data_IF_772166996341
#
_entry.id   IF_772166996341
#
_cell.length_a   1.000
_cell.length_b   1.000
_cell.length_c   1.000
_cell.angle_alpha   90.00
_cell.angle_beta   90.00
_cell.angle_gamma   90.00
#
_symmetry.space_group_name_H-M   'P 1'
#
loop_
_entity.id
_entity.type
_entity.pdbx_description
1 polymer ?
#
# COMPACT_ATOMS: atom_id res chain seq x y z
N UNK A 1 -13.08 19.76 -23.66
CA UNK A 1 -12.01 20.77 -23.36
C UNK A 1 -11.80 21.78 -24.70
N UNK A 2 -12.20 22.99 -24.10
CA UNK A 2 -12.59 24.28 -25.06
C UNK A 2 -11.39 25.54 -24.96
N UNK A 3 -11.04 25.85 -25.67
CA UNK A 3 -9.98 26.87 -25.83
C UNK A 3 -10.69 28.32 -26.13
N UNK A 4 -10.89 29.06 -25.25
CA UNK A 4 -11.34 30.73 -25.64
C UNK A 4 -10.71 31.74 -25.52
N UNK A 5 -9.62 32.18 -25.11
CA UNK A 5 -8.99 32.98 -25.50
C UNK A 5 -7.19 32.63 -24.88
N UNK A 6 -6.48 32.70 -26.09
CA UNK A 6 -4.71 33.26 -26.04
C UNK A 6 -4.23 34.54 -26.24
N UNK A 7 -4.01 34.80 -25.14
CA UNK A 7 -2.68 35.92 -25.06
C UNK A 7 -1.49 35.53 -25.12
N UNK A 8 -0.68 36.54 -25.81
CA UNK A 8 0.41 36.00 -25.62
C UNK A 8 1.42 37.81 -25.58
N UNK A 9 2.48 37.86 -25.15
CA UNK A 9 3.29 38.88 -25.17
C UNK A 9 4.73 38.62 -24.92
N UNK A 10 5.60 39.21 -26.23
CA UNK A 10 7.18 38.99 -26.15
C UNK A 10 7.79 37.43 -26.03
N UNK A 11 6.96 36.43 -26.98
CA UNK A 11 7.11 35.32 -26.95
C UNK A 11 7.33 34.63 -28.40
N UNK A 12 9.10 34.34 -28.60
CA UNK A 12 9.15 33.96 -29.67
C UNK A 12 9.44 34.97 -31.25
N UNK A 13 8.47 34.69 -32.05
CA UNK A 13 8.84 35.81 -32.91
C UNK A 13 7.59 37.23 -32.45
N UNK A 14 6.56 36.97 -31.47
CA UNK A 14 5.67 38.03 -31.16
C UNK A 14 6.12 38.89 -30.18
N UNK A 15 6.91 40.13 -30.73
CA UNK A 15 7.15 40.94 -29.73
C UNK A 15 6.27 41.85 -28.61
N UNK A 16 5.12 42.32 -29.28
CA UNK A 16 4.11 42.90 -28.60
C UNK A 16 3.04 41.90 -28.12
N UNK A 17 2.24 42.42 -27.28
CA UNK A 17 1.07 41.32 -27.01
C UNK A 17 -0.12 41.08 -28.35
N UNK A 18 -0.32 40.02 -28.26
CA UNK A 18 -1.51 39.66 -29.32
C UNK A 18 -2.29 38.55 -28.30
N UNK A 19 -3.43 38.85 -28.60
CA UNK A 19 -4.76 38.41 -28.33
C UNK A 19 -5.42 37.21 -29.35
N UNK A 20 -5.43 36.24 -28.95
CA UNK A 20 -6.47 35.28 -30.32
C UNK A 20 -7.88 34.77 -29.83
N UNK A 21 -8.72 35.30 -30.00
CA UNK A 21 -10.02 34.81 -29.81
C UNK A 21 -10.05 33.06 -30.30
N UNK A 22 -9.97 31.74 -29.70
CA UNK A 22 -10.01 31.00 -30.11
C UNK A 22 -11.37 30.59 -29.77
N UNK A 23 -12.54 30.87 -29.44
CA UNK A 23 -13.76 30.40 -29.03
C UNK A 23 -13.73 31.19 -30.81
N UNK A 24 -13.71 32.15 -30.96
CA UNK A 24 -14.68 32.67 -32.23
C UNK A 24 -14.34 31.98 -33.32
N UNK A 25 -12.74 31.33 -33.79
CA UNK A 25 -11.67 30.43 -34.27
C UNK A 25 -12.48 28.96 -34.16
N UNK A 26 -13.35 28.58 -33.41
CA UNK A 26 -13.61 27.32 -32.81
C UNK A 26 -14.73 27.24 -33.40
N UNK A 27 -15.76 28.32 -33.63
CA UNK A 27 -17.19 28.16 -34.56
C UNK A 27 -17.36 27.54 -34.91
N UNK A 28 -16.78 27.39 -36.68
CA UNK A 28 -16.59 26.34 -37.77
C UNK A 28 -16.30 24.88 -37.09
N UNK A 29 -15.64 24.92 -35.81
CA UNK A 29 -15.12 23.10 -35.45
C UNK A 29 -13.70 23.10 -35.85
N UNK A 30 -13.30 23.59 -37.31
CA UNK A 30 -11.64 23.52 -37.83
C UNK A 30 -11.62 24.93 -38.49
N UNK A 31 -10.35 25.21 -38.34
CA UNK A 31 -9.82 26.71 -38.41
C UNK A 31 -8.04 26.37 -38.99
N UNK A 32 -7.47 26.62 -39.90
CA UNK A 32 -6.46 26.72 -39.82
C UNK A 32 -5.38 28.08 -39.98
N UNK A 33 -4.24 27.54 -39.36
CA UNK A 33 -2.91 28.79 -39.47
C UNK A 33 -2.21 28.38 -40.57
N UNK A 34 -2.15 29.79 -41.12
CA UNK A 34 -1.57 29.61 -42.37
C UNK A 34 -0.77 31.19 -42.74
N UNK A 35 0.77 30.17 -43.03
CA UNK A 35 1.80 31.86 -43.15
C UNK A 35 3.06 30.79 -43.40
N UNK A 36 4.04 31.67 -43.76
CA UNK A 36 5.30 30.94 -44.42
C UNK A 36 6.39 30.18 -42.74
N UNK A 37 7.41 29.56 -43.06
CA UNK A 37 8.14 28.90 -42.59
C UNK A 37 8.78 30.17 -41.41
N UNK A 38 8.78 29.81 -40.31
CA UNK A 38 9.28 31.17 -39.04
C UNK A 38 8.17 32.03 -38.74
N UNK A 39 7.03 32.14 -39.20
CA UNK A 39 6.37 33.18 -38.78
C UNK A 39 5.80 32.84 -37.09
N UNK A 40 5.84 31.80 -36.47
CA UNK A 40 5.19 31.35 -35.15
C UNK A 40 4.28 30.58 -35.60
N UNK A 41 3.62 30.00 -36.34
CA UNK A 41 2.58 29.01 -36.12
C UNK A 41 2.95 27.92 -34.80
N UNK A 42 3.71 27.20 -35.14
CA UNK A 42 4.26 26.49 -33.93
C UNK A 42 4.71 27.39 -32.64
N UNK A 43 4.97 28.17 -32.88
CA UNK A 43 5.01 29.15 -31.40
C UNK A 43 3.45 29.62 -30.53
N UNK A 44 2.58 29.44 -31.54
CA UNK A 44 1.30 30.02 -31.15
C UNK A 44 0.55 28.47 -30.13
N UNK A 45 0.92 27.47 -30.77
CA UNK A 45 1.03 25.98 -29.81
C UNK A 45 1.65 25.84 -29.00
N UNK A 46 3.29 25.78 -29.24
CA UNK A 46 3.76 25.63 -27.95
C UNK A 46 3.65 26.60 -26.83
N UNK A 47 2.65 27.90 -27.12
CA UNK A 47 2.19 28.81 -26.01
C UNK A 47 0.90 27.99 -25.58
N UNK A 48 0.23 27.57 -25.76
CA UNK A 48 -0.89 26.42 -25.26
C UNK A 48 -0.37 25.35 -24.37
N UNK A 49 0.58 24.96 -25.10
CA UNK A 49 1.49 23.96 -24.12
C UNK A 49 2.10 24.54 -22.94
N UNK A 50 2.79 25.53 -23.22
CA UNK A 50 3.50 26.39 -22.25
C UNK A 50 2.27 27.09 -21.04
N UNK A 51 1.33 27.30 -21.56
CA UNK A 51 0.34 28.26 -20.79
C UNK A 51 -0.31 27.10 -19.56
N UNK A 52 -0.54 25.73 -20.18
CA UNK A 52 -0.56 25.11 -19.14
C UNK A 52 0.17 23.78 -18.26
N UNK A 53 1.40 23.66 -19.06
CA UNK A 53 2.29 22.94 -18.18
C UNK A 53 3.49 23.44 -17.91
N UNK A 54 3.65 24.57 -18.25
CA UNK A 54 5.38 25.69 -18.28
C UNK A 54 6.16 24.62 -19.04
N UNK A 55 5.92 24.49 -19.92
CA UNK A 55 7.01 23.55 -21.00
C UNK A 55 6.46 23.41 -22.28
N UNK A 56 7.53 23.58 -23.13
CA UNK A 56 7.37 23.54 -24.72
C UNK A 56 6.38 22.17 -25.25
N UNK A 57 6.18 22.12 -26.57
CA UNK A 57 5.65 20.86 -26.79
C UNK A 57 6.81 20.06 -27.21
N UNK A 58 7.87 20.63 -28.12
CA UNK A 58 9.14 19.81 -28.13
C UNK A 58 9.76 19.78 -27.19
N UNK A 59 10.85 18.47 -26.88
CA UNK A 59 11.72 18.53 -25.56
C UNK A 59 12.54 18.89 -25.59
N UNK A 60 13.31 19.29 -27.15
CA UNK A 60 14.64 19.44 -27.76
C UNK A 60 14.71 20.86 -27.59
N UNK A 61 13.51 22.33 -27.01
CA UNK A 61 13.98 23.42 -27.62
C UNK A 61 14.17 24.01 -26.24
N UNK A 62 15.31 25.01 -26.06
CA UNK A 62 15.60 25.76 -24.48
C UNK A 62 14.55 26.44 -23.89
N UNK A 63 14.43 26.50 -22.61
CA UNK A 63 12.91 27.49 -22.34
C UNK A 63 13.75 28.83 -22.37
N UNK A 64 14.52 29.36 -22.93
CA UNK A 64 15.64 30.24 -23.59
C UNK A 64 14.81 30.88 -24.49
N UNK A 65 14.39 29.84 -25.35
CA UNK A 65 13.83 30.19 -26.61
C UNK A 65 12.50 30.51 -26.76
N UNK A 66 11.64 30.51 -26.14
CA UNK A 66 10.41 31.43 -25.26
C UNK A 66 10.85 32.80 -25.37
N UNK A 67 11.42 33.28 -25.16
CA UNK A 67 11.56 35.08 -24.68
C UNK A 67 11.80 35.56 -26.09
N UNK A 68 10.73 36.39 -26.35
CA UNK A 68 11.33 36.84 -27.67
C UNK A 68 12.22 37.96 -27.71
N UNK A 69 13.49 37.49 -28.73
CA UNK A 69 14.65 38.71 -28.66
C UNK A 69 14.54 39.92 -29.47
N UNK A 70 13.00 39.90 -30.02
CA UNK A 70 12.56 41.08 -31.16
C UNK A 70 11.74 42.10 -30.23
N UNK A 71 11.75 41.66 -28.68
CA UNK A 71 10.97 42.38 -27.80
C UNK A 71 11.62 43.72 -27.31
N UNK A 72 11.19 44.57 -26.92
CA UNK A 72 11.91 45.99 -26.06
C UNK A 72 12.11 45.41 -24.92
N UNK A 73 13.92 46.00 -24.73
CA UNK A 73 13.97 45.49 -23.35
C UNK A 73 13.05 45.72 -22.02
N UNK A 74 12.88 44.79 -20.67
CA UNK A 74 11.88 44.96 -20.03
C UNK A 74 10.93 44.83 -20.44
N UNK A 75 10.34 44.52 -21.36
CA UNK A 75 8.88 44.13 -21.70
C UNK A 75 8.48 42.53 -20.85
N UNK A 76 7.65 42.17 -20.47
CA UNK A 76 7.68 41.01 -19.75
C UNK A 76 6.82 39.83 -20.71
N UNK A 77 7.92 38.81 -20.51
CA UNK A 77 7.26 37.66 -21.67
C UNK A 77 6.18 37.56 -20.53
N UNK A 78 4.91 36.86 -21.32
CA UNK A 78 3.69 35.93 -20.66
C UNK A 78 2.92 35.17 -21.87
N UNK A 79 2.39 34.54 -21.25
CA UNK A 79 1.48 33.44 -21.42
C UNK A 79 0.19 33.42 -21.30
N UNK A 80 -1.47 33.72 -21.26
CA UNK A 80 -2.66 33.73 -20.68
C UNK A 80 -3.36 33.19 -21.24
N UNK A 81 -4.03 32.14 -20.89
CA UNK A 81 -4.94 31.15 -21.45
C UNK A 81 -6.27 31.03 -21.03
N UNK A 82 -7.66 31.49 -21.52
CA UNK A 82 -8.41 31.19 -20.98
C UNK A 82 -8.96 29.71 -21.70
N UNK A 83 -9.75 28.79 -20.78
CA UNK A 83 -10.06 27.62 -21.08
C UNK A 83 -11.20 27.12 -20.21
N UNK A 84 -11.91 25.92 -20.73
CA UNK A 84 -13.00 25.17 -19.89
C UNK A 84 -13.07 24.00 -20.42
N UNK A 85 -13.02 23.16 -18.89
CA UNK A 85 -13.03 21.75 -19.02
C UNK A 85 -14.42 21.21 -18.26
N UNK A 86 -14.67 19.71 -17.61
CA UNK A 86 -15.56 19.44 -16.97
C UNK A 86 -15.84 19.89 -15.28
N UNK A 87 -14.39 20.48 -15.10
CA UNK A 87 -14.32 20.94 -13.73
C UNK A 87 -14.18 22.68 -13.81
N UNK A 88 -14.80 23.07 -14.92
CA UNK A 88 -15.65 24.83 -14.98
C UNK A 88 -14.44 25.29 -16.12
N UNK A 89 -14.58 26.97 -15.92
CA UNK A 89 -13.66 28.27 -16.61
C UNK A 89 -12.34 28.27 -16.05
N UNK A 90 -11.31 28.03 -16.59
CA UNK A 90 -10.39 28.99 -16.15
C UNK A 90 -9.34 29.38 -16.79
N UNK A 91 -8.69 30.29 -16.22
CA UNK A 91 -7.52 31.29 -16.49
C UNK A 91 -6.29 31.18 -16.13
N UNK A 92 -5.39 30.67 -16.64
CA UNK A 92 -3.91 30.31 -16.43
C UNK A 92 -2.80 31.43 -16.81
N UNK A 93 -2.04 31.69 -16.74
CA UNK A 93 -1.16 32.96 -16.45
C UNK A 93 0.48 32.37 -16.06
N UNK A 94 1.38 32.58 -17.20
CA UNK A 94 2.37 32.08 -16.66
C UNK A 94 3.46 33.14 -17.79
N UNK A 95 4.62 33.47 -16.51
CA UNK A 95 5.72 34.01 -17.40
C UNK A 95 6.74 32.96 -17.47
N UNK A 96 7.84 32.89 -18.28
CA UNK A 96 9.14 31.91 -18.17
C UNK A 96 9.75 32.82 -17.58
N UNK A 97 11.35 32.18 -16.87
CA UNK A 97 12.30 32.88 -16.36
C UNK A 97 13.27 33.55 -17.34
N UNK A 98 13.32 35.37 -17.40
CA UNK A 98 13.54 35.75 -18.61
C UNK A 98 14.44 36.67 -17.67
N UNK A 99 15.20 37.56 -18.43
CA UNK A 99 16.07 38.85 -18.22
C UNK A 99 15.58 40.46 -18.09
N UNK A 100 15.61 40.79 -16.82
CA UNK A 100 15.03 42.01 -17.24
C UNK A 100 16.07 42.75 -16.95
N UNK A 101 15.64 44.58 -17.02
CA UNK A 101 16.71 45.75 -17.09
C UNK A 101 16.89 45.92 -15.48
N UNK A 102 17.88 45.97 -14.75
CA UNK A 102 17.72 46.32 -13.14
C UNK A 102 17.51 47.45 -13.00
N UNK A 103 16.36 47.27 -11.56
CA UNK A 103 16.48 48.68 -11.46
C UNK A 103 16.75 50.09 -11.23
N UNK A 104 18.09 49.52 -10.78
CA UNK A 104 19.32 50.96 -10.62
C UNK A 104 20.57 50.17 -10.96
N UNK A 105 21.17 50.89 -11.43
CA UNK A 105 22.62 50.53 -12.49
C UNK A 105 22.00 50.26 -14.03
N UNK A 106 23.39 49.90 -14.40
CA UNK A 106 23.38 49.24 -15.90
C UNK A 106 23.34 47.65 -15.26
N UNK A 107 23.04 47.47 -16.79
CA UNK A 107 22.74 45.75 -16.92
C UNK A 107 21.29 44.99 -16.40
N UNK A 108 21.47 43.65 -16.77
CA UNK A 108 20.37 42.92 -16.66
C UNK A 108 20.17 41.74 -15.19
N UNK A 109 19.25 41.72 -14.83
CA UNK A 109 18.58 40.92 -13.80
C UNK A 109 17.99 39.24 -13.74
N UNK A 110 17.98 38.42 -13.54
CA UNK A 110 17.28 37.52 -13.66
C UNK A 110 15.98 37.28 -12.72
N UNK A 111 15.01 37.46 -13.93
CA UNK A 111 13.29 36.84 -13.09
C UNK A 111 12.89 35.87 -13.02
N UNK A 112 12.46 35.02 -11.67
CA UNK A 112 12.20 33.69 -12.07
C UNK A 112 10.73 33.35 -12.28
N UNK A 113 10.56 32.36 -13.19
CA UNK A 113 9.53 32.02 -14.06
C UNK A 113 7.89 31.82 -12.94
N UNK A 114 6.80 32.57 -13.21
CA UNK A 114 6.12 32.96 -12.36
C UNK A 114 4.76 32.75 -12.77
N UNK A 115 3.62 31.93 -11.90
CA UNK A 115 2.33 31.41 -13.01
C UNK A 115 1.27 31.84 -11.61
N UNK A 116 0.31 31.60 -12.33
CA UNK A 116 -1.16 32.00 -11.49
C UNK A 116 -2.22 31.27 -12.11
N UNK A 117 -3.09 30.57 -11.64
CA UNK A 117 -4.27 30.08 -11.99
C UNK A 117 -5.39 30.59 -10.90
N UNK A 118 -6.48 30.75 -11.90
CA UNK A 118 -7.88 31.47 -11.21
C UNK A 118 -9.01 30.85 -12.04
N UNK A 119 -10.03 30.63 -11.12
CA UNK A 119 -11.18 30.13 -11.80
C UNK A 119 -12.29 31.55 -11.91
N UNK A 120 -12.97 31.39 -13.33
CA UNK A 120 -13.66 32.63 -13.87
C UNK A 120 -15.28 31.91 -13.86
N UNK A 121 -15.91 32.85 -13.75
CA UNK A 121 -17.46 33.01 -13.41
C UNK A 121 -18.31 32.62 -15.27
N UNK A 122 -17.29 32.88 -16.05
CA UNK A 122 -17.45 33.16 -17.84
C UNK A 122 -16.01 33.32 -18.00
N UNK A 123 -15.88 33.39 -19.56
CA UNK A 123 -15.09 32.87 -20.23
C UNK A 123 -14.21 34.43 -20.38
N UNK A 124 -14.94 35.31 -20.03
CA UNK A 124 -14.93 37.03 -20.33
C UNK A 124 -14.64 37.46 -18.86
N UNK A 125 -15.34 37.35 -18.14
CA UNK A 125 -14.74 37.37 -16.35
C UNK A 125 -13.45 38.28 -16.36
N UNK A 126 -13.44 39.28 -15.92
CA UNK A 126 -12.18 40.06 -15.58
C UNK A 126 -10.98 39.30 -14.19
N UNK A 127 -12.18 39.35 -13.44
CA UNK A 127 -11.91 38.93 -12.09
C UNK A 127 -12.35 37.20 -11.42
N UNK A 128 -11.80 36.47 -10.61
CA UNK A 128 -12.36 35.48 -10.59
C UNK A 128 -11.47 34.34 -9.11
N UNK A 129 -11.95 33.51 -8.63
CA UNK A 129 -11.28 32.85 -7.36
C UNK A 129 -9.95 32.37 -8.11
N UNK A 130 -9.14 32.87 -6.76
CA UNK A 130 -7.61 32.32 -7.12
C UNK A 130 -7.24 30.83 -6.59
N UNK A 131 -7.18 30.18 -7.78
CA UNK A 131 -6.74 28.69 -7.13
C UNK A 131 -4.85 27.95 -7.21
N UNK A 132 -4.46 29.26 -7.19
CA UNK A 132 -3.46 28.77 -7.22
C UNK A 132 -1.92 29.52 -7.50
N UNK A 133 -0.64 29.91 -6.93
CA UNK A 133 -0.24 31.48 -7.59
C UNK A 133 1.46 31.01 -7.64
N UNK A 134 1.75 29.71 -7.56
CA UNK A 134 3.05 29.20 -7.23
C UNK A 134 3.22 28.15 -8.95
N UNK A 135 4.11 28.04 -8.89
CA UNK A 135 4.13 27.52 -10.24
C UNK A 135 3.98 25.96 -10.55
N UNK A 136 4.64 25.88 -9.09
CA UNK A 136 4.40 23.82 -8.44
C UNK A 136 2.77 23.64 -8.66
N UNK A 137 2.32 24.62 -7.55
CA UNK A 137 0.73 24.61 -7.58
C UNK A 137 -0.03 24.42 -8.85
N UNK A 138 0.44 25.42 -9.54
CA UNK A 138 -0.55 25.30 -10.80
C UNK A 138 -0.31 24.08 -12.04
N UNK A 139 0.95 23.69 -11.32
CA UNK A 139 1.23 22.33 -12.19
C UNK A 139 0.38 21.10 -11.74
N UNK A 140 0.37 21.22 -10.25
CA UNK A 140 -0.78 20.36 -10.13
C UNK A 140 -2.24 20.29 -10.18
N UNK A 141 -2.38 21.57 -9.83
CA UNK A 141 -3.81 22.16 -10.30
C UNK A 141 -4.36 22.01 -11.68
N UNK A 142 -3.40 21.82 -12.83
CA UNK A 142 -3.44 21.89 -14.02
C UNK A 142 -3.52 20.44 -14.26
N UNK A 143 -2.82 19.92 -13.91
CA UNK A 143 -2.67 18.24 -14.13
C UNK A 143 -4.19 17.41 -14.17
N UNK A 144 -4.50 18.44 -12.44
CA UNK A 144 -5.89 17.78 -12.00
C UNK A 144 -7.01 18.19 -12.85
N UNK A 145 -6.76 19.15 -13.15
CA UNK A 145 -8.12 19.91 -13.74
C UNK A 145 -8.08 19.35 -15.45
N UNK A 146 -7.38 19.38 -16.39
CA UNK A 146 -7.18 18.48 -17.25
C UNK A 146 -7.31 17.35 -17.92
N UNK A 147 -6.70 16.34 -16.73
CA UNK A 147 -6.52 15.22 -16.26
C UNK A 147 -5.72 14.25 -17.51
N UNK A 148 -4.64 15.20 -18.30
CA UNK A 148 -3.50 14.69 -18.92
C UNK A 148 -2.66 15.41 -18.56
N UNK A 149 -1.47 14.26 -18.37
CA UNK A 149 0.15 14.84 -18.42
C UNK A 149 0.36 15.85 -19.57
N UNK A 150 1.15 16.67 -19.71
CA UNK A 150 2.11 17.33 -20.76
C UNK A 150 2.35 15.88 -22.11
N UNK A 151 3.22 15.07 -21.74
CA UNK A 151 3.07 14.22 -22.59
C UNK A 151 1.83 13.55 -23.51
N UNK A 152 0.27 12.85 -22.58
CA UNK A 152 -0.23 12.73 -23.36
C UNK A 152 -0.95 13.43 -24.09
N UNK A 153 -0.87 15.10 -23.36
CA UNK A 153 -1.77 15.78 -24.37
C UNK A 153 -1.18 16.71 -25.54
N UNK A 154 0.42 16.39 -25.57
CA UNK A 154 1.26 16.62 -26.63
C UNK A 154 1.34 15.46 -28.07
N UNK A 155 0.66 14.16 -27.37
CA UNK A 155 0.09 13.12 -28.27
C UNK A 155 -1.38 12.75 -28.68
N UNK A 156 -2.17 13.67 -28.01
CA UNK A 156 -3.34 13.24 -28.39
C UNK A 156 -4.03 14.59 -28.96
N UNK A 157 -3.76 15.99 -28.72
CA UNK A 157 -4.88 17.14 -27.93
C UNK A 157 -4.31 17.84 -29.56
N UNK A 158 -2.36 18.09 -29.05
CA UNK A 158 -1.76 18.88 -29.75
C UNK A 158 -0.99 17.51 -30.96
N UNK A 159 -0.37 17.98 -32.27
CA UNK A 159 0.25 16.85 -33.41
C UNK A 159 1.16 17.79 -34.02
N UNK A 160 2.46 17.79 -32.82
CA UNK A 160 3.01 18.51 -33.62
C UNK A 160 3.92 17.42 -34.73
N UNK A 161 4.51 18.29 -35.29
CA UNK A 161 5.13 18.10 -37.01
C UNK A 161 5.86 16.92 -36.84
N UNK A 162 5.51 15.36 -37.44
CA UNK A 162 6.26 14.40 -37.13
C UNK A 162 6.12 13.34 -36.10
N UNK A 163 5.58 13.79 -35.13
CA UNK A 163 5.23 13.02 -33.71
C UNK A 163 4.27 11.98 -33.61
N UNK A 164 3.46 12.36 -34.98
CA UNK A 164 2.03 11.38 -35.10
C UNK A 164 2.79 9.82 -35.62
N UNK A 165 3.63 9.49 -36.24
CA UNK A 165 4.48 8.95 -36.73
C UNK A 165 4.99 8.19 -35.31
N UNK A 166 5.70 9.02 -34.53
CA UNK A 166 5.90 7.87 -33.42
C UNK A 166 4.97 7.98 -32.52
N UNK A 167 3.64 8.17 -32.35
CA UNK A 167 2.51 7.10 -31.51
C UNK A 167 2.11 5.90 -32.20
N UNK A 168 2.13 5.99 -33.81
CA UNK A 168 2.33 5.30 -34.54
C UNK A 168 3.10 4.00 -34.32
N UNK A 169 4.81 4.42 -34.46
CA UNK A 169 5.44 3.56 -33.89
C UNK A 169 6.16 3.13 -31.94
N UNK A 170 5.31 3.40 -31.35
CA UNK A 170 5.32 3.46 -30.19
C UNK A 170 4.90 2.04 -29.94
N UNK A 171 5.98 1.93 -28.65
CA UNK A 171 5.42 -0.13 -28.24
C UNK A 171 4.22 0.08 -27.75
N UNK A 172 3.25 -1.08 -27.45
CA UNK A 172 2.34 -1.43 -26.70
C UNK A 172 2.31 -1.07 -25.85
N UNK A 173 2.95 -0.96 -25.28
CA UNK A 173 3.00 -0.65 -23.25
C UNK A 173 2.62 0.90 -23.74
N UNK A 174 4.05 1.63 -24.05
CA UNK A 174 3.47 3.34 -24.38
C UNK A 174 2.09 3.81 -24.40
N UNK A 175 1.65 3.12 -25.90
CA UNK A 175 0.13 3.27 -26.65
C UNK A 175 -0.93 2.85 -25.60
N UNK A 176 -0.72 1.47 -24.91
CA UNK A 176 -1.63 1.82 -23.69
C UNK A 176 -1.89 2.77 -22.47
N UNK A 177 -0.54 3.01 -21.66
CA UNK A 177 -0.83 4.29 -20.84
C UNK A 177 -0.90 5.51 -21.69
N UNK A 178 -0.92 5.80 -22.51
CA UNK A 178 -1.45 7.28 -23.36
C UNK A 178 -3.40 6.59 -23.36
N UNK A 179 -3.92 5.80 -23.86
CA UNK A 179 -5.41 4.96 -24.10
C UNK A 179 -5.90 5.58 -23.09
N UNK A 180 -5.23 4.54 -21.80
CA UNK A 180 -5.99 4.13 -20.84
C UNK A 180 -5.65 5.66 -19.93
N UNK A 181 -4.91 7.09 -20.02
CA UNK A 181 -5.57 8.35 -19.24
C UNK A 181 -6.12 8.43 -20.36
N UNK A 182 -6.52 9.13 -21.68
CA UNK A 182 -7.54 9.21 -22.47
C UNK A 182 -8.58 9.05 -22.25
N UNK A 183 -8.91 7.47 -21.82
CA UNK A 183 -10.21 7.00 -21.12
C UNK A 183 -10.99 7.08 -19.97
N UNK A 184 -9.81 7.46 -19.22
CA UNK A 184 -9.60 7.43 -17.53
C UNK A 184 -9.83 6.09 -17.11
N UNK A 185 -9.14 4.60 -18.03
CA UNK A 185 -9.18 2.97 -17.47
C UNK A 185 -8.24 2.76 -16.41
N UNK A 186 -7.38 3.67 -15.86
CA UNK A 186 -6.18 4.02 -14.94
C UNK A 186 -6.61 3.20 -13.45
N UNK A 187 -8.65 3.49 -13.32
CA UNK A 187 -9.36 3.24 -11.81
C UNK A 187 -9.41 1.38 -11.89
N UNK A 188 -9.76 0.45 -13.31
CA UNK A 188 -9.51 -0.76 -13.31
C UNK A 188 -7.89 -1.59 -13.34
N UNK A 189 -6.86 -0.94 -13.45
CA UNK A 189 -5.31 -1.03 -13.37
C UNK A 189 -5.08 -1.31 -11.62
N UNK A 190 -5.14 -0.04 -11.30
CA UNK A 190 -5.38 -0.12 -9.71
C UNK A 190 -6.54 -0.83 -8.88
N UNK A 191 -7.71 -1.24 -9.51
CA UNK A 191 -8.61 -1.82 -8.41
C UNK A 191 -7.81 -3.06 -8.76
N UNK A 192 -7.27 -3.97 -9.95
CA UNK A 192 -6.34 -4.93 -10.62
C UNK A 192 -5.54 -5.03 -9.19
N UNK A 193 -4.99 -4.15 -9.12
CA UNK A 193 -3.89 -4.46 -8.59
C UNK A 193 -4.14 -4.54 -6.76
N UNK A 194 -4.88 -4.01 -6.14
CA UNK A 194 -5.06 -4.14 -4.95
C UNK A 194 -6.06 -5.28 -4.54
N UNK A 195 -6.83 -6.08 -5.74
CA UNK A 195 -7.27 -7.09 -5.78
C UNK A 195 -6.69 -7.92 -5.60
N UNK A 196 -5.30 -8.28 -6.50
CA UNK A 196 -3.79 -9.00 -6.32
C UNK A 196 -2.93 -8.78 -5.25
N UNK A 197 -3.00 -7.68 -4.15
CA UNK A 197 -2.33 -7.81 -2.68
C UNK A 197 -3.35 -8.64 -1.99
N UNK A 198 -5.26 -8.20 -2.08
CA UNK A 198 -5.64 -8.65 -1.70
C UNK A 198 -5.39 -10.44 -1.43
N UNK A 199 -5.52 -10.98 -2.77
CA UNK A 199 -5.33 -12.15 -2.68
C UNK A 199 -4.40 -12.67 -2.53
N UNK A 200 -2.96 -12.19 -2.56
CA UNK A 200 -1.64 -12.37 -2.04
C UNK A 200 -1.82 -12.85 -0.29
N UNK A 201 -2.45 -11.88 0.10
CA UNK A 201 -2.90 -11.94 1.29
C UNK A 201 -3.67 -13.08 2.00
N UNK A 202 -4.61 -12.99 1.57
CA UNK A 202 -5.58 -14.36 1.72
C UNK A 202 -5.36 -15.70 1.87
N UNK A 203 -4.33 -15.89 0.67
CA UNK A 203 -3.71 -17.26 -0.05
C UNK A 203 -2.08 -17.18 1.82
N UNK A 204 -1.01 -16.17 1.98
CA UNK A 204 -0.91 -16.61 3.06
C UNK A 204 -0.91 -16.62 4.14
N UNK A 205 -2.58 -16.39 4.21
CA UNK A 205 -3.03 -16.48 5.61
C UNK A 205 -3.75 -18.03 6.02
N UNK A 206 -3.97 -19.01 4.79
CA UNK A 206 -4.70 -19.79 4.45
C UNK A 206 -3.42 -20.92 4.17
N UNK A 207 -2.31 -20.50 3.97
CA UNK A 207 -0.71 -21.22 4.15
C UNK A 207 -0.50 -21.54 4.81
N UNK A 208 -0.53 -20.49 5.78
CA UNK A 208 0.18 -20.54 7.44
C UNK A 208 -0.67 -20.91 7.98
N UNK A 209 -2.32 -21.05 7.78
CA UNK A 209 -2.92 -22.09 8.97
C UNK A 209 -3.11 -23.30 8.48
N UNK A 210 -2.66 -23.59 7.36
CA UNK A 210 -2.28 -25.59 7.01
C UNK A 210 -1.25 -25.65 7.49
N UNK A 211 0.21 -24.78 7.62
CA UNK A 211 1.12 -25.24 8.22
C UNK A 211 1.14 -25.57 9.63
N UNK A 212 0.11 -25.02 10.50
CA UNK A 212 -0.24 -24.86 11.88
C UNK A 212 -0.75 -26.53 12.02
N UNK A 213 -2.09 -26.57 11.04
CA UNK A 213 -2.13 -27.59 11.58
C UNK A 213 -1.74 -28.83 11.01
N UNK A 214 -1.05 -29.08 9.92
CA UNK A 214 0.12 -29.96 9.48
C UNK A 214 1.09 -30.39 10.32
N UNK A 215 1.42 -29.20 11.56
CA UNK A 215 2.38 -29.20 12.45
C UNK A 215 1.79 -30.05 13.68
N UNK A 216 0.58 -29.36 13.99
CA UNK A 216 -0.11 -29.98 15.07
C UNK A 216 -0.78 -31.34 14.98
N UNK A 217 -0.63 -32.03 13.64
CA UNK A 217 -1.30 -33.54 13.32
C UNK A 217 0.20 -34.20 13.28
N UNK A 218 1.40 -33.96 13.22
CA UNK A 218 2.64 -34.54 13.23
C UNK A 218 2.85 -35.09 14.47
N UNK A 219 2.68 -33.99 15.90
CA UNK A 219 2.83 -33.95 17.18
C UNK A 219 1.99 -34.92 17.79
N UNK A 220 0.50 -35.02 16.95
CA UNK A 220 -0.37 -35.94 17.48
C UNK A 220 -0.11 -37.32 17.05
N UNK A 221 0.55 -37.65 15.48
CA UNK A 221 1.25 -39.09 14.93
C UNK A 221 1.92 -39.55 16.00
N UNK A 222 3.11 -38.54 16.19
CA UNK A 222 4.49 -38.78 17.02
C UNK A 222 3.84 -39.25 18.22
N UNK A 223 2.71 -38.43 19.34
CA UNK A 223 2.38 -38.72 20.48
C UNK A 223 1.50 -40.41 20.55
N UNK A 224 0.83 -40.81 19.62
CA UNK A 224 -0.55 -41.55 19.75
C UNK A 224 0.32 -43.24 18.95
N UNK A 225 1.28 -42.84 18.39
CA UNK A 225 1.81 -43.96 17.50
C UNK A 225 0.82 -44.76 16.36
N UNK A 226 -0.27 -43.87 16.20
CA UNK A 226 -1.26 -44.09 15.00
C UNK A 226 -0.73 -43.71 13.62
N UNK A 227 0.02 -44.36 12.98
CA UNK A 227 0.32 -43.57 11.59
C UNK A 227 -0.75 -43.85 10.71
N UNK A 228 -2.27 -44.54 11.26
CA UNK A 228 -3.37 -44.38 10.02
C UNK A 228 -4.22 -43.03 9.88
N UNK A 229 -3.94 -42.18 10.84
CA UNK A 229 -4.87 -40.79 10.60
C UNK A 229 -4.94 -40.45 8.91
N UNK A 230 -5.57 -40.62 7.99
CA UNK A 230 -5.78 -40.28 7.00
C UNK A 230 -6.54 -39.21 6.91
N UNK A 231 -5.99 -37.85 6.76
CA UNK A 231 -6.70 -36.90 6.99
C UNK A 231 -7.99 -36.42 5.27
N UNK A 232 -8.96 -36.43 5.93
CA UNK A 232 -9.94 -36.38 4.36
C UNK A 232 -10.47 -34.80 4.16
N UNK A 233 -10.85 -34.61 5.70
CA UNK A 233 -11.73 -33.19 5.71
C UNK A 233 -10.63 -32.57 7.36
N UNK A 234 -10.69 -31.53 6.92
CA UNK A 234 -10.68 -30.41 7.95
C UNK A 234 -11.34 -30.49 9.26
N UNK A 235 -12.66 -30.36 9.06
CA UNK A 235 -13.97 -30.61 10.07
C UNK A 235 -13.61 -31.68 10.31
N UNK A 236 -13.90 -32.97 9.69
CA UNK A 236 -13.81 -34.42 10.32
C UNK A 236 -12.10 -34.33 11.19
N UNK A 237 -11.26 -34.13 11.10
CA UNK A 237 -10.06 -34.09 11.79
C UNK A 237 -10.09 -33.33 13.01
N UNK A 238 -10.99 -32.07 13.00
CA UNK A 238 -10.99 -30.90 14.54
C UNK A 238 -11.69 -31.54 15.21
N UNK A 239 -13.00 -32.50 14.55
CA UNK A 239 -13.80 -33.50 15.59
C UNK A 239 -13.50 -34.51 16.05
N UNK A 240 -12.54 -35.55 15.21
CA UNK A 240 -11.74 -36.56 15.62
C UNK A 240 -10.82 -36.16 16.75
N UNK A 241 -9.79 -35.06 16.58
CA UNK A 241 -8.88 -34.59 17.70
C UNK A 241 -9.48 -34.05 19.01
N UNK A 242 -10.98 -33.82 18.87
CA UNK A 242 -11.26 -33.27 20.03
C UNK A 242 -12.14 -34.46 20.83
N UNK A 243 -12.72 -35.44 19.89
CA UNK A 243 -12.81 -36.53 20.84
C UNK A 243 -11.45 -37.48 21.15
N UNK A 244 -10.28 -37.44 20.38
CA UNK A 244 -8.85 -38.45 21.41
C UNK A 244 -8.33 -37.48 22.37
N UNK A 245 -8.26 -35.85 22.48
CA UNK A 245 -8.31 -34.99 23.17
C UNK A 245 -8.99 -35.39 24.69
N UNK A 246 -10.19 -35.82 24.58
CA UNK A 246 -11.15 -36.06 25.58
C UNK A 246 -11.25 -37.40 26.12
N UNK A 247 -10.92 -38.37 25.15
CA UNK A 247 -10.08 -39.94 25.75
C UNK A 247 -9.24 -40.16 26.46
N UNK A 248 -7.93 -38.73 26.18
CA UNK A 248 -6.77 -39.16 26.73
C UNK A 248 -6.34 -38.23 27.99
N UNK A 249 -7.52 -37.37 27.98
CA UNK A 249 -7.95 -36.85 29.62
C UNK A 249 -8.45 -37.87 30.63
N UNK A 250 -9.06 -38.30 29.94
CA UNK A 250 -10.24 -39.59 30.70
C UNK A 250 -9.01 -40.56 31.33
N UNK A 251 -8.54 -41.22 29.94
CA UNK A 251 -7.06 -41.93 30.19
C UNK A 251 -6.41 -41.73 31.73
N UNK A 252 -5.92 -40.41 31.46
CA UNK A 252 -5.00 -39.72 32.66
C UNK A 252 -5.70 -39.83 33.91
N UNK A 253 -6.71 -39.63 33.50
CA UNK A 253 -7.42 -39.33 35.18
C UNK A 253 -7.80 -40.54 35.88
N UNK A 254 -8.10 -41.53 34.77
CA UNK A 254 -7.93 -43.02 35.90
C UNK A 254 -6.37 -43.56 36.01
N UNK A 255 -5.42 -43.24 35.26
CA UNK A 255 -4.32 -43.73 36.00
C UNK A 255 -3.72 -42.85 37.05
N UNK A 256 -4.58 -42.14 36.95
CA UNK A 256 -4.09 -41.31 38.32
C UNK A 256 -4.35 -41.82 39.65
N UNK A 257 -6.32 -42.19 39.25
CA UNK A 257 -7.05 -42.83 40.32
C UNK A 257 -6.33 -44.36 40.92
N UNK A 258 -5.93 -44.78 39.68
CA UNK A 258 -5.64 -46.14 39.75
C UNK A 258 -3.64 -45.70 40.09
N UNK A 259 -2.89 -45.17 40.44
CA UNK A 259 -2.19 -45.09 41.21
C UNK A 259 -2.50 -44.86 42.55
N UNK A 260 -3.18 -43.61 43.08
CA UNK A 260 -3.76 -43.63 44.22
C UNK A 260 -4.42 -44.75 45.35
N UNK A 261 -5.07 -45.63 44.54
CA UNK A 261 -5.41 -46.78 44.84
C UNK A 261 -4.34 -47.77 45.32
N UNK A 262 -3.67 -47.77 44.33
CA UNK A 262 -2.06 -48.58 44.65
C UNK A 262 -1.53 -48.17 45.36
N UNK A 263 -1.11 -46.54 46.09
CA UNK A 263 -0.36 -46.39 47.06
C UNK A 263 -0.91 -46.73 47.81
N UNK A 264 -2.73 -46.85 48.03
CA UNK A 264 -3.40 -46.86 49.42
C UNK A 264 -3.18 -47.83 49.81
N UNK A 265 -3.51 -49.31 48.78
CA UNK A 265 -3.20 -50.53 49.02
C UNK A 265 -1.73 -50.91 49.26
N UNK A 266 -1.27 -50.66 49.35
CA UNK A 266 0.35 -50.56 49.36
C UNK A 266 0.94 -49.89 50.77
N UNK A 267 0.06 -48.90 51.93
CA UNK A 267 0.38 -48.43 53.04
C UNK A 267 -0.33 -49.51 53.90
N UNK A 268 -1.88 -50.03 53.12
CA UNK A 268 -2.34 -50.96 53.87
C UNK A 268 -1.70 -51.95 54.54
N UNK A 269 -0.76 -52.68 53.06
CA UNK A 269 -0.53 -53.56 53.47
C UNK A 269 1.10 -53.78 53.83
N UNK A 270 1.61 -52.46 54.20
CA UNK A 270 2.95 -52.32 55.42
C UNK A 270 2.46 -52.25 56.57
N UNK A 271 0.87 -51.73 57.04
CA UNK A 271 0.17 -51.49 58.14
C UNK A 271 -0.17 -52.80 58.75
N UNK A 272 -0.30 -53.94 57.48
CA UNK A 272 -0.99 -55.21 58.29
C UNK A 272 0.34 -56.32 58.64
N UNK A 273 1.18 -55.95 57.74
CA UNK A 273 2.85 -56.49 58.07
C UNK A 273 3.51 -55.95 58.90
N UNK A 274 3.21 -54.70 59.35
CA UNK A 274 4.02 -54.05 60.94
C UNK A 274 2.84 -54.74 61.88
N UNK A 275 1.73 -54.77 62.06
CA UNK A 275 0.81 -55.64 62.88
C UNK A 275 1.52 -57.16 63.35
N UNK A 276 1.15 -57.73 61.95
CA UNK A 276 1.77 -59.06 62.27
C UNK A 276 3.14 -59.23 63.07
N UNK A 277 4.34 -58.73 62.14
CA UNK A 277 5.17 -58.39 62.98
C UNK A 277 5.60 -58.27 64.61
N UNK A 278 4.62 -57.43 64.87
CA UNK A 278 4.13 -56.66 66.10
C UNK A 278 3.73 -58.00 67.11
N UNK A 279 2.88 -58.85 66.44
CA UNK A 279 1.85 -60.13 67.01
C UNK A 279 2.96 -60.77 67.23
N UNK A 280 3.79 -61.52 66.45
CA UNK A 280 5.36 -62.47 66.40
C UNK A 280 5.86 -62.41 67.81
N UNK A 281 6.16 -61.23 67.61
CA UNK A 281 7.34 -60.46 68.45
C UNK A 281 6.49 -60.23 70.37
N UNK A 282 5.19 -60.54 70.45
CA UNK A 282 4.83 -60.11 71.25
C UNK A 282 3.97 -61.71 72.31
N UNK A 283 3.85 -62.92 70.88
CA UNK A 283 3.75 -63.91 71.32
C UNK A 283 5.11 -65.13 71.86
N UNK A 284 6.30 -64.25 71.07
CA UNK A 284 7.77 -64.84 72.03
C UNK A 284 7.53 -64.14 73.19
N UNK A 285 7.42 -63.02 73.40
CA UNK A 285 7.86 -62.52 74.81
C UNK A 285 7.03 -63.47 76.13
N UNK A 286 5.32 -63.35 75.61
CA UNK A 286 4.44 -64.06 76.51
C UNK A 286 5.46 -65.43 76.98
N UNK A 287 5.41 -66.51 75.86
CA UNK A 287 6.38 -67.67 76.02
C UNK A 287 7.39 -67.69 76.81
N UNK A 288 8.47 -66.63 76.46
CA UNK A 288 9.70 -66.37 77.64
C UNK A 288 9.29 -66.14 79.18
N UNK A 289 8.32 -65.60 79.41
CA UNK A 289 7.88 -65.07 80.54
C UNK A 289 7.22 -66.66 81.03
N UNK A 290 6.29 -67.24 80.30
CA UNK A 290 5.62 -68.35 80.81
C UNK A 290 6.96 -69.68 81.41
N UNK A 291 7.77 -69.98 80.09
CA UNK A 291 9.24 -70.70 80.57
C UNK A 291 10.12 -70.02 81.99
N UNK A 292 9.88 -68.67 82.24
CA UNK A 292 10.95 -68.21 82.98
C UNK A 292 10.33 -68.46 84.60
N UNK A 293 8.48 -68.24 84.53
CA UNK A 293 7.98 -68.51 85.66
C UNK A 293 7.96 -69.97 85.98
N UNK A 294 7.64 -71.01 85.19
CA UNK A 294 7.68 -72.40 85.50
C UNK A 294 9.34 -72.43 85.92
N UNK A 295 10.31 -71.83 85.63
CA UNK A 295 12.04 -72.08 86.02
C UNK A 295 11.48 -72.03 87.18
N UNK A 296 11.10 -70.38 87.47
CA UNK A 296 10.98 -70.04 89.24
C UNK A 296 10.04 -70.96 89.98
N UNK A 297 8.63 -71.48 89.06
CA UNK A 297 8.87 -72.50 90.12
C UNK A 297 8.65 -73.50 90.69
N UNK A 298 9.49 -74.22 89.60
CA UNK A 298 10.82 -75.08 90.14
C UNK A 298 11.57 -75.64 90.57
N UNK A 299 12.57 -74.19 91.06
CA UNK A 299 13.04 -73.80 91.49
C UNK A 299 12.72 -73.21 93.12
N UNK A 300 11.44 -73.12 93.36
CA UNK A 300 10.74 -73.12 94.58
C UNK A 300 10.61 -74.11 95.24
N UNK A 301 9.74 -75.24 94.54
CA UNK A 301 10.00 -76.74 95.07
C UNK A 301 11.20 -77.05 95.41
N UNK A 302 11.71 -77.01 95.11
CA UNK A 302 13.58 -77.44 95.16
C UNK A 302 13.90 -76.56 96.38
N UNK A 303 13.85 -75.31 96.55
CA UNK A 303 13.72 -75.12 98.13
C UNK A 303 13.29 -75.35 99.12
N UNK A 304 12.38 -75.97 99.09
CA UNK A 304 11.00 -76.34 99.99
C UNK A 304 11.42 -77.78 100.67
N UNK A 305 11.92 -78.56 99.65
CA UNK A 305 12.55 -80.24 99.77
C UNK A 305 14.39 -80.01 100.20
N UNK A 306 14.42 -78.97 101.32
CA UNK A 306 15.71 -78.93 101.75
C UNK A 306 15.52 -78.36 102.99
#
# INVERSE_FOLDING_TARGET
MDLHRLTLQAIGPFAGEHVIDLAELGRSGLFLLEGPTGSGKSTLIDAVVFALYGSLASDGSSRDRLHSHHAAPGVEPYVELVFETAAGIHRVRRSPQHQRPKARGTGTTNQNATATLVRLSSPDADAGEVVGTSTQEVGTEIARIVGLTRAQFVQTVVLPQGEFAEFLRSTGEQRRLVLQSLFGTAVYERTAAQLGEMRKAAKARTDAADAKVAEALTGLREATRVDALEIADAADTVRLLAELADAADAARAQDERTRRDAATALDDAERVTRALARRRTLIAREQAVREATEEIAGLALRADER
#
